data_IF_020836246098
#
_entry.id   IF_020836246098
#
_cell.length_a   1.000
_cell.length_b   1.000
_cell.length_c   1.000
_cell.angle_alpha   90.00
_cell.angle_beta   90.00
_cell.angle_gamma   90.00
#
_symmetry.space_group_name_H-M   'P 1'
#
loop_
_entity.id
_entity.type
_entity.pdbx_description
1 polymer ?
#
# COMPACT_ATOMS: atom_id res chain seq x y z
N UNK A 1 24.98 -4.62 -8.97
CA UNK A 1 23.76 -4.77 -9.86
C UNK A 1 22.86 -3.30 -10.15
N UNK A 2 22.42 -3.04 -10.60
CA UNK A 2 21.34 -1.80 -10.90
C UNK A 2 20.15 -2.15 -10.93
N UNK A 3 19.66 -3.24 -11.47
CA UNK A 3 18.15 -3.81 -11.23
C UNK A 3 17.63 -4.49 -10.12
N UNK A 4 17.51 -4.82 -9.29
CA UNK A 4 16.26 -5.68 -8.42
C UNK A 4 15.12 -6.04 -8.86
N UNK A 5 14.93 -7.86 -8.75
CA UNK A 5 13.69 -8.27 -9.01
C UNK A 5 13.57 -8.89 -7.85
N UNK A 6 12.14 -8.87 -7.59
CA UNK A 6 11.40 -9.70 -6.65
C UNK A 6 9.60 -10.08 -6.62
N UNK A 7 10.11 -11.30 -5.99
CA UNK A 7 9.32 -12.31 -6.14
C UNK A 7 8.60 -12.71 -4.55
N UNK A 8 7.67 -12.15 -4.12
CA UNK A 8 6.88 -12.29 -2.97
C UNK A 8 5.58 -13.25 -2.80
N UNK A 9 5.17 -14.16 -2.83
CA UNK A 9 4.16 -14.64 -2.53
C UNK A 9 3.48 -14.56 -1.21
N UNK A 10 2.55 -14.11 -0.65
CA UNK A 10 1.72 -13.94 0.14
C UNK A 10 0.16 -15.04 0.25
N UNK A 11 0.03 -15.20 1.66
CA UNK A 11 -1.08 -16.70 1.69
C UNK A 11 -1.49 -17.43 1.24
N UNK A 12 -0.52 -18.18 0.82
CA UNK A 12 -0.24 -19.02 -0.12
C UNK A 12 -1.22 -20.19 -0.05
N UNK A 13 -2.02 -20.81 1.18
CA UNK A 13 -2.39 -21.73 1.85
C UNK A 13 -4.17 -21.03 1.95
N UNK A 14 -4.02 -19.61 1.92
CA UNK A 14 -5.37 -19.30 2.29
C UNK A 14 -5.11 -18.63 3.80
N UNK A 15 -5.48 -17.33 4.48
CA UNK A 15 -5.12 -17.11 5.78
C UNK A 15 -7.13 -16.77 5.85
N UNK A 16 -7.58 -17.21 7.49
CA UNK A 16 -8.47 -17.27 7.84
C UNK A 16 -8.37 -16.23 8.99
N UNK A 17 -8.79 -15.41 9.30
CA UNK A 17 -9.16 -14.03 10.12
C UNK A 17 -10.23 -14.70 10.66
N UNK A 18 -10.80 -14.85 11.95
CA UNK A 18 -11.81 -15.04 13.02
C UNK A 18 -11.83 -13.47 14.16
N UNK A 19 -12.37 -12.93 13.84
CA UNK A 19 -13.00 -11.86 14.73
C UNK A 19 -14.71 -12.17 15.90
N UNK A 20 -14.28 -11.79 16.96
CA UNK A 20 -15.32 -12.07 17.71
C UNK A 20 -15.26 -10.09 18.51
N UNK A 21 -16.57 -9.88 18.47
CA UNK A 21 -17.06 -8.83 19.33
C UNK A 21 -17.37 -9.14 20.55
N UNK A 22 -17.73 -7.89 21.37
CA UNK A 22 -18.26 -7.63 22.49
C UNK A 22 -18.98 -6.52 22.54
N UNK A 23 -19.84 -6.52 22.42
CA UNK A 23 -20.71 -4.91 22.92
C UNK A 23 -21.49 -4.98 24.24
N UNK A 24 -21.28 -3.79 24.74
CA UNK A 24 -21.97 -3.52 25.67
C UNK A 24 -23.22 -3.24 25.43
N UNK A 25 -24.22 -3.36 26.61
CA UNK A 25 -25.96 -2.91 26.38
C UNK A 25 -26.23 -1.65 25.24
N UNK A 26 -25.35 -0.45 25.92
CA UNK A 26 -25.43 0.79 25.14
C UNK A 26 -25.19 0.77 24.27
N UNK A 27 -24.26 0.41 23.67
CA UNK A 27 -23.68 0.00 22.03
C UNK A 27 -24.44 -0.66 21.14
N UNK A 28 -25.14 -1.71 21.55
CA UNK A 28 -26.38 -2.69 20.84
C UNK A 28 -27.38 -1.90 20.99
N UNK A 29 -28.12 -0.96 21.67
CA UNK A 29 -29.19 -0.19 21.73
C UNK A 29 -29.22 0.74 20.20
N UNK A 30 -27.67 1.62 20.46
CA UNK A 30 -27.65 2.33 19.45
C UNK A 30 -27.13 1.83 17.89
N UNK A 31 -26.45 0.99 17.90
CA UNK A 31 -26.86 0.49 16.70
C UNK A 31 -27.83 -0.89 16.22
N UNK A 32 -28.93 -0.48 17.27
CA UNK A 32 -30.39 -1.08 17.15
C UNK A 32 -31.10 0.31 15.94
N UNK A 33 -31.07 1.18 17.17
CA UNK A 33 -31.21 2.56 16.59
C UNK A 33 -31.10 3.03 15.55
N UNK A 34 -29.73 3.23 15.02
CA UNK A 34 -29.29 2.95 14.01
C UNK A 34 -29.32 2.35 12.33
N UNK A 35 -30.33 1.24 12.61
CA UNK A 35 -30.07 -0.13 11.60
C UNK A 35 -29.27 -0.41 11.87
N UNK A 36 -28.01 -0.74 12.22
CA UNK A 36 -27.06 -1.14 11.75
C UNK A 36 -26.96 -2.77 12.35
N UNK A 37 -26.40 -3.39 11.68
CA UNK A 37 -26.30 -5.46 11.95
C UNK A 37 -25.26 -5.18 13.34
N UNK A 38 -25.83 -6.00 14.32
CA UNK A 38 -24.85 -6.42 15.58
C UNK A 38 -23.81 -7.65 15.17
N UNK A 39 -22.83 -7.35 14.64
CA UNK A 39 -21.94 -8.57 14.14
C UNK A 39 -21.44 -9.19 15.51
N UNK A 40 -21.95 -10.32 15.50
CA UNK A 40 -21.73 -11.28 16.79
C UNK A 40 -20.48 -12.16 16.50
N UNK A 41 -19.90 -12.44 15.49
CA UNK A 41 -18.67 -13.31 14.51
C UNK A 41 -18.47 -13.13 13.47
N UNK A 42 -17.41 -12.23 13.23
CA UNK A 42 -17.35 -12.50 11.10
C UNK A 42 -15.76 -13.50 11.19
N UNK A 43 -15.72 -14.03 10.13
CA UNK A 43 -14.95 -14.46 9.48
C UNK A 43 -14.48 -14.56 8.18
N UNK A 44 -13.07 -13.59 7.67
CA UNK A 44 -12.69 -13.11 6.82
C UNK A 44 -11.83 -14.05 6.24
N UNK A 45 -11.73 -14.72 4.97
CA UNK A 45 -11.11 -15.64 4.27
C UNK A 45 -10.18 -14.26 3.64
N UNK A 46 -8.96 -14.52 3.47
CA UNK A 46 -7.84 -13.73 2.97
C UNK A 46 -7.04 -14.72 1.29
N UNK A 47 -7.65 -14.51 0.88
CA UNK A 47 -7.27 -15.02 -0.73
C UNK A 47 -5.48 -15.11 -0.98
N UNK A 48 -5.12 -15.91 -1.79
CA UNK A 48 -3.30 -16.23 -2.15
C UNK A 48 -3.20 -14.73 -2.98
N UNK A 49 -2.53 -14.23 -3.09
CA UNK A 49 -1.59 -12.88 -3.43
C UNK A 49 -0.42 -13.31 -3.66
N UNK A 50 0.44 -12.48 -4.91
CA UNK A 50 1.67 -13.12 -5.76
C UNK A 50 2.20 -11.61 -6.29
N UNK A 51 2.87 -10.80 -5.85
CA UNK A 51 3.42 -9.92 -5.44
C UNK A 51 4.82 -9.50 -6.80
N UNK A 52 4.46 -9.35 -8.04
CA UNK A 52 6.15 -9.44 -8.65
C UNK A 52 6.70 -8.09 -9.00
N UNK A 53 8.13 -7.69 -8.34
CA UNK A 53 8.38 -6.76 -8.45
C UNK A 53 10.01 -6.01 -9.25
N UNK A 54 10.17 -5.30 -10.07
CA UNK A 54 11.01 -4.86 -10.64
C UNK A 54 11.45 -3.25 -10.15
N UNK A 55 12.78 -3.16 -9.63
CA UNK A 55 13.59 -2.07 -9.45
C UNK A 55 14.99 -1.53 -10.14
N UNK A 56 14.96 -0.63 -10.47
CA UNK A 56 16.19 0.00 -11.07
C UNK A 56 16.63 1.44 -10.10
N UNK A 57 17.99 0.81 -9.85
CA UNK A 57 18.85 2.13 -9.05
C UNK A 57 19.84 2.93 -10.17
N UNK A 58 19.53 4.13 -10.13
CA UNK A 58 20.38 4.78 -10.83
C UNK A 58 21.24 5.94 -10.33
N UNK A 59 22.32 5.94 -9.94
CA UNK A 59 23.65 6.43 -9.23
C UNK A 59 23.78 7.68 -10.38
N UNK A 60 23.05 8.54 -10.37
CA UNK A 60 23.39 9.81 -10.98
C UNK A 60 25.08 10.14 -10.69
N UNK A 61 25.01 10.35 -9.50
CA UNK A 61 25.93 10.76 -8.76
C UNK A 61 26.46 9.78 -7.07
N UNK A 62 27.56 10.29 -6.68
CA UNK A 62 28.24 9.91 -5.70
C UNK A 62 27.81 10.18 -4.20
N UNK A 63 26.55 11.50 -4.46
CA UNK A 63 25.38 12.07 -3.36
C UNK A 63 24.20 11.86 -4.11
N UNK A 64 24.19 11.08 -5.18
CA UNK A 64 22.11 11.48 -5.52
C UNK A 64 21.89 10.13 -6.47
N UNK A 65 20.89 9.51 -5.87
CA UNK A 65 20.75 8.10 -6.88
C UNK A 65 19.20 8.33 -6.76
N UNK A 66 18.45 7.42 -7.76
CA UNK A 66 17.35 7.70 -8.06
C UNK A 66 16.93 5.92 -7.76
N UNK A 67 15.70 5.93 -7.48
CA UNK A 67 15.55 4.45 -7.56
C UNK A 67 13.94 4.35 -7.76
N UNK A 68 13.71 4.00 -9.33
CA UNK A 68 12.28 3.46 -9.67
C UNK A 68 11.55 1.81 -10.12
N UNK A 69 10.53 1.89 -9.58
CA UNK A 69 10.06 0.76 -8.90
C UNK A 69 8.66 0.68 -9.91
N UNK A 70 9.12 -0.63 -10.20
CA UNK A 70 6.85 -0.86 -10.60
C UNK A 70 7.11 -2.26 -10.54
N UNK A 71 5.45 -2.43 -9.60
CA UNK A 71 5.17 -3.50 -8.68
C UNK A 71 3.70 -4.40 -9.92
N UNK A 72 3.25 -5.49 -10.07
CA UNK A 72 2.20 -6.11 -10.11
C UNK A 72 2.09 -7.22 -8.84
N UNK A 73 0.63 -6.72 -8.66
CA UNK A 73 0.11 -7.57 -7.31
C UNK A 73 -1.45 -8.22 -8.27
N UNK A 74 -1.02 -9.38 -7.88
CA UNK A 74 -2.15 -10.42 -8.62
C UNK A 74 -2.20 -11.40 -7.41
N UNK A 75 -4.19 -11.44 -7.53
CA UNK A 75 -4.98 -11.97 -6.98
C UNK A 75 -5.88 -12.96 -7.10
N UNK A 76 -6.20 -13.72 -6.53
CA UNK A 76 -6.78 -14.96 -6.92
C UNK A 76 -8.35 -15.12 -6.25
N UNK A 77 -8.76 -13.88 -5.61
CA UNK A 77 -9.74 -14.15 -5.20
C UNK A 77 -11.05 -13.83 -6.20
N UNK A 78 -10.78 -13.74 -7.65
CA UNK A 78 -11.63 -13.49 -8.57
C UNK A 78 -11.88 -12.53 -9.17
N UNK A 79 -13.17 -11.91 -9.36
CA UNK A 79 -13.10 -10.16 -10.41
C UNK A 79 -13.20 -9.18 -9.21
N UNK A 80 -12.10 -8.35 -9.17
CA UNK A 80 -11.76 -6.98 -8.25
C UNK A 80 -11.93 -6.20 -9.34
N UNK A 81 -11.81 -5.08 -9.19
CA UNK A 81 -11.82 -3.52 -9.47
C UNK A 81 -10.63 -3.47 -10.12
N UNK A 82 -9.79 -4.42 -10.60
CA UNK A 82 -8.29 -3.79 -10.84
C UNK A 82 -8.03 -3.64 -12.42
N UNK A 83 -7.17 -3.03 -12.92
CA UNK A 83 -6.95 -3.01 -14.08
C UNK A 83 -6.88 -3.60 -15.35
N UNK A 84 -6.87 -5.58 -14.77
CA UNK A 84 -7.16 -6.33 -15.80
C UNK A 84 -7.95 -7.47 -14.52
N UNK A 85 -8.54 -7.46 -14.62
CA UNK A 85 -10.11 -8.18 -14.14
C UNK A 85 -10.83 -9.25 -14.99
N UNK A 86 -9.89 -10.45 -14.47
CA UNK A 86 -10.68 -11.52 -14.63
C UNK A 86 -11.18 -13.06 -13.32
N UNK A 87 -11.57 -14.41 -14.01
CA UNK A 87 -11.28 -14.86 -12.97
C UNK A 87 -11.10 -16.14 -13.62
N UNK A 88 -10.56 -16.34 -12.64
CA UNK A 88 -9.63 -16.06 -11.33
C UNK A 88 -8.68 -15.22 -10.92
N UNK A 89 -8.16 -14.60 -12.03
CA UNK A 89 -7.00 -13.23 -11.60
C UNK A 89 -7.25 -12.28 -11.61
N UNK A 90 -7.08 -11.18 -10.97
CA UNK A 90 -7.21 -9.99 -10.78
C UNK A 90 -5.54 -9.11 -11.00
N UNK A 91 -5.12 -8.18 -11.46
CA UNK A 91 -3.44 -7.64 -11.49
C UNK A 91 -4.04 -5.93 -11.54
N UNK A 92 -3.37 -5.58 -10.18
CA UNK A 92 -3.22 -4.32 -9.94
C UNK A 92 -1.51 -4.10 -9.79
N UNK A 93 -1.47 -2.50 -10.88
CA UNK A 93 -0.01 -2.34 -11.02
C UNK A 93 0.26 -1.34 -10.01
N UNK A 94 1.04 -1.05 -9.38
CA UNK A 94 1.74 -0.05 -8.70
C UNK A 94 3.05 0.19 -9.34
N UNK A 95 3.51 1.63 -9.04
CA UNK A 95 4.82 2.40 -9.65
C UNK A 95 5.58 3.44 -8.68
N UNK A 96 6.70 3.13 -8.32
CA UNK A 96 7.30 4.06 -7.44
C UNK A 96 8.58 5.30 -7.72
N UNK A 97 9.07 6.06 -7.09
CA UNK A 97 10.03 6.49 -7.49
C UNK A 97 11.05 6.98 -5.95
N UNK A 98 11.68 7.03 -5.55
CA UNK A 98 12.62 7.59 -4.49
C UNK A 98 14.24 8.16 -4.72
N UNK A 99 14.00 9.41 -4.84
CA UNK A 99 15.48 10.70 -5.20
C UNK A 99 15.83 10.14 -3.57
N UNK A 100 17.38 10.05 -3.83
CA UNK A 100 18.27 10.01 -2.52
C UNK A 100 19.49 10.54 -2.23
N UNK A 101 19.38 11.92 -0.81
CA UNK A 101 20.65 12.21 -1.21
C UNK A 101 21.62 11.91 0.15
N UNK A 102 22.87 11.77 -0.42
CA UNK A 102 23.53 11.05 0.64
C UNK A 102 23.61 9.78 1.63
N UNK A 103 22.02 9.05 1.40
CA UNK A 103 21.31 8.00 2.30
C UNK A 103 21.15 8.86 3.19
N UNK A 104 20.78 10.16 3.39
CA UNK A 104 20.22 10.72 4.51
C UNK A 104 19.12 11.47 4.11
N UNK A 105 18.79 12.25 3.28
CA UNK A 105 17.29 12.22 2.36
C UNK A 105 16.73 11.77 1.63
N UNK A 106 15.70 11.53 1.45
CA UNK A 106 14.96 10.72 0.81
C UNK A 106 13.65 11.40 0.56
N UNK A 107 13.32 11.20 -0.92
CA UNK A 107 11.84 12.01 -1.41
C UNK A 107 11.51 10.65 -2.30
N UNK A 108 10.32 10.68 -1.99
CA UNK A 108 9.10 9.29 -2.45
C UNK A 108 8.00 10.08 -3.20
N UNK A 109 7.99 9.19 -4.26
CA UNK A 109 6.68 10.00 -4.83
C UNK A 109 6.16 8.48 -5.40
N UNK A 110 4.32 8.13 -5.08
CA UNK A 110 4.41 6.48 -5.75
C UNK A 110 2.56 7.07 -6.38
N UNK A 111 2.63 5.75 -7.38
CA UNK A 111 1.02 5.77 -7.54
C UNK A 111 0.30 4.65 -7.19
N UNK A 112 -0.30 4.11 -6.73
CA UNK A 112 -1.10 3.00 -6.22
C UNK A 112 -2.52 2.47 -6.57
N UNK A 113 -3.30 1.30 -6.59
CA UNK A 113 -5.01 1.32 -6.89
C UNK A 113 -5.40 2.04 -8.06
N UNK A 114 -4.76 1.37 -9.13
CA UNK A 114 -5.43 1.77 -10.21
C UNK A 114 -6.40 0.88 -10.24
N UNK A 115 -7.77 1.80 -10.18
CA UNK A 115 -9.08 0.69 -10.25
C UNK A 115 -9.92 1.14 -11.50
N UNK A 116 -10.77 0.47 -11.68
CA UNK A 116 -12.05 0.71 -12.66
C UNK A 116 -13.26 0.55 -12.42
N UNK A 117 -13.95 1.90 -11.52
CA UNK A 117 -15.33 1.87 -11.21
C UNK A 117 -15.80 2.53 -12.49
N UNK A 118 -17.61 2.23 -11.69
CA UNK A 118 -18.65 2.82 -12.31
C UNK A 118 -19.09 4.14 -11.75
N UNK A 119 -19.69 5.01 -12.54
CA UNK A 119 -19.65 6.35 -12.06
C UNK A 119 -21.08 5.95 -11.44
N UNK A 120 -20.93 7.19 -10.06
CA UNK A 120 -21.85 6.73 -9.06
C UNK A 120 -22.77 8.24 -9.81
N UNK A 121 -23.70 7.64 -10.29
CA UNK A 121 -24.81 8.59 -10.94
C UNK A 121 -25.21 8.08 -12.54
N UNK A 122 -24.89 6.73 -12.96
CA UNK A 122 -25.34 6.16 -14.02
C UNK A 122 -26.39 4.73 -13.97
N UNK A 123 -27.21 5.05 -14.29
CA UNK A 123 -28.06 3.94 -14.13
C UNK A 123 -27.92 2.79 -15.67
N UNK A 124 -27.13 3.23 -16.44
CA UNK A 124 -27.07 2.79 -17.73
C UNK A 124 -25.90 2.28 -17.58
N UNK A 125 -24.64 1.70 -16.64
CA UNK A 125 -23.00 1.48 -16.68
C UNK A 125 -22.55 1.87 -17.54
N UNK A 126 -22.76 2.97 -18.24
CA UNK A 126 -21.58 3.34 -19.38
C UNK A 126 -20.40 3.89 -19.16
N UNK A 127 -20.35 4.88 -18.15
CA UNK A 127 -19.04 5.73 -17.58
C UNK A 127 -18.58 4.64 -16.81
N UNK A 128 -16.87 4.60 -17.27
CA UNK A 128 -15.89 3.99 -15.90
C UNK A 128 -14.68 5.14 -15.99
N UNK A 129 -14.71 5.19 -14.54
CA UNK A 129 -13.71 6.24 -14.16
C UNK A 129 -12.75 5.32 -13.46
N UNK A 130 -11.35 5.83 -13.63
CA UNK A 130 -10.46 5.58 -13.27
C UNK A 130 -10.16 6.06 -12.00
N UNK A 131 -9.76 4.94 -10.62
CA UNK A 131 -9.55 5.51 -9.56
C UNK A 131 -8.15 5.33 -9.11
N UNK A 132 -7.62 6.06 -9.00
CA UNK A 132 -5.81 6.21 -8.31
C UNK A 132 -5.03 6.86 -7.09
N UNK A 133 -4.50 6.23 -6.29
CA UNK A 133 -4.51 6.99 -5.33
C UNK A 133 -3.48 7.23 -5.59
N UNK A 134 -2.31 8.41 -5.63
CA UNK A 134 -0.78 9.19 -5.36
C UNK A 134 -0.75 9.13 -3.98
N UNK A 135 0.74 9.14 -4.07
CA UNK A 135 1.21 9.31 -2.63
C UNK A 135 2.64 9.75 -2.84
N UNK A 136 2.78 10.70 -1.56
CA UNK A 136 4.43 11.26 -1.80
C UNK A 136 4.76 11.28 -0.28
N UNK A 137 5.95 11.32 -0.14
CA UNK A 137 6.78 11.08 1.13
C UNK A 137 8.18 11.71 1.31
N UNK A 138 8.99 12.19 2.26
CA UNK A 138 9.59 12.45 2.30
C UNK A 138 10.47 12.09 4.23
N UNK A 139 11.63 11.56 3.98
CA UNK A 139 12.34 11.00 4.82
C UNK A 139 13.79 11.44 5.40
N UNK A 140 13.97 11.15 6.57
CA UNK A 140 15.21 11.65 7.08
C UNK A 140 16.42 10.75 7.85
N UNK A 141 17.27 10.29 7.76
CA UNK A 141 18.27 9.61 8.12
C UNK A 141 19.21 9.78 8.71
N UNK A 142 19.53 10.10 10.12
CA UNK A 142 20.11 11.01 11.22
C UNK A 142 20.47 9.37 12.13
N UNK A 143 22.14 9.10 11.35
CA UNK A 143 22.53 8.08 12.44
C UNK A 143 22.14 6.99 12.75
N UNK A 144 21.19 6.84 13.91
CA UNK A 144 20.61 5.29 14.08
C UNK A 144 18.62 5.52 14.39
N UNK A 145 18.49 7.08 14.16
CA UNK A 145 17.19 7.53 13.95
C UNK A 145 16.25 7.43 12.64
N UNK A 146 15.60 7.13 11.83
CA UNK A 146 14.87 7.29 10.71
C UNK A 146 13.80 8.10 10.96
N UNK A 147 13.36 8.82 10.65
CA UNK A 147 11.89 9.84 10.63
C UNK A 147 11.63 9.80 9.12
N UNK A 148 10.61 9.32 8.99
CA UNK A 148 9.70 9.23 7.37
C UNK A 148 8.14 10.00 8.11
N UNK A 149 7.91 9.98 6.43
CA UNK A 149 6.66 11.20 7.12
C UNK A 149 6.32 10.90 5.47
N UNK A 150 4.55 10.35 5.13
CA UNK A 150 4.12 10.11 3.62
C UNK A 150 2.76 10.51 3.88
N UNK A 151 2.29 11.42 2.82
CA UNK A 151 0.94 12.09 2.65
C UNK A 151 0.20 11.10 1.28
N UNK A 152 -0.47 10.56 1.55
CA UNK A 152 -1.45 9.37 1.07
C UNK A 152 -2.67 9.62 0.51
N UNK A 153 -3.15 9.08 -0.83
CA UNK A 153 -4.58 9.19 -1.12
C UNK A 153 -4.60 10.93 -1.47
N UNK A 154 -3.62 11.31 -2.45
CA UNK A 154 -4.13 12.71 -2.70
C UNK A 154 -5.43 13.41 -3.89
N UNK A 155 -5.83 12.01 -4.64
CA UNK A 155 -6.56 11.97 -5.81
C UNK A 155 -8.19 11.23 -5.42
N UNK A 156 -8.79 10.81 -4.36
CA UNK A 156 -9.69 10.42 -3.97
C UNK A 156 -11.19 11.25 -5.04
N UNK A 157 -11.87 11.23 -6.05
CA UNK A 157 -12.44 11.66 -6.73
C UNK A 157 -13.96 11.80 -6.02
N UNK A 158 -14.23 11.10 -4.66
CA UNK A 158 -15.40 10.94 -4.34
C UNK A 158 -15.54 11.32 -2.90
N UNK A 159 -14.30 11.24 -2.20
CA UNK A 159 -14.21 11.70 -0.72
C UNK A 159 -12.98 11.85 -0.42
N UNK A 160 -12.11 13.00 -0.56
CA UNK A 160 -10.59 13.16 -0.26
C UNK A 160 -10.46 12.90 1.05
N UNK A 161 -10.46 11.88 1.63
CA UNK A 161 -9.74 11.50 2.85
C UNK A 161 -8.36 11.17 2.57
N UNK A 162 -7.35 12.27 3.27
CA UNK A 162 -6.37 12.67 3.07
C UNK A 162 -5.72 11.65 4.12
N UNK A 163 -4.36 11.39 3.99
CA UNK A 163 -3.90 10.39 4.94
C UNK A 163 -2.37 10.80 5.57
N UNK A 164 -2.65 11.47 6.25
CA UNK A 164 -1.19 11.57 7.10
C UNK A 164 -0.39 10.18 7.86
N UNK A 165 0.87 9.96 7.69
CA UNK A 165 1.40 8.87 8.04
C UNK A 165 2.86 9.29 8.42
N UNK A 166 3.04 9.50 10.08
CA UNK A 166 4.36 9.53 10.47
C UNK A 166 4.90 8.20 11.14
N UNK A 167 6.43 8.21 11.08
CA UNK A 167 6.81 7.07 11.36
C UNK A 167 8.38 7.55 11.69
N UNK A 168 8.53 6.20 13.34
CA UNK A 168 10.03 6.94 13.85
C UNK A 168 10.60 5.87 13.75
N UNK A 169 11.80 5.69 13.38
CA UNK A 169 12.18 4.04 13.63
C UNK A 169 13.50 4.75 13.92
N UNK A 170 13.37 3.40 15.44
CA UNK A 170 15.14 3.53 16.00
C UNK A 170 16.08 2.16 15.54
N UNK A 171 17.36 2.31 15.28
CA UNK A 171 17.86 1.13 14.85
C UNK A 171 19.18 0.91 15.83
N UNK A 172 19.02 -0.33 16.63
CA UNK A 172 19.49 -0.72 17.97
C UNK A 172 20.46 -1.13 18.50
N UNK A 173 21.05 -1.49 16.82
CA UNK A 173 22.23 -2.10 16.43
C UNK A 173 23.32 -1.15 16.71
N UNK A 174 24.65 -1.91 17.43
CA UNK A 174 26.06 -1.08 17.70
C UNK A 174 26.76 -1.30 16.01
N UNK A 175 26.86 -0.22 15.40
CA UNK A 175 27.87 -0.42 14.57
C UNK A 175 29.34 -0.69 14.91
N UNK A 176 29.81 -1.84 14.64
CA UNK A 176 31.13 -2.09 14.49
C UNK A 176 31.75 -0.98 13.60
N UNK A 177 32.64 -0.89 13.68
CA UNK A 177 33.74 -0.07 13.30
C UNK A 177 34.71 -1.17 12.38
N UNK A 178 33.94 -1.62 11.13
CA UNK A 178 35.21 -2.56 10.28
C UNK A 178 36.49 -1.47 9.90
N UNK A 179 37.14 -1.51 10.98
CA UNK A 179 38.24 -1.30 10.41
C UNK A 179 39.42 -1.18 9.51
N UNK A 180 39.14 -1.46 8.08
CA UNK A 180 39.83 -2.11 7.01
C UNK A 180 41.25 -2.16 7.64
N UNK A 181 42.13 -2.26 7.97
CA UNK A 181 43.75 -2.39 7.80
C UNK A 181 43.85 -2.80 6.09
#
# INVERSE_FOLDING_TARGET
PRWHLALVARDLTTTFNAWTFKFTEKEKQVLYLTQNDIPVRSTELTSPRLVFGGGYNLKISKTFSLLAEANLDFTFDGKRNTVISSNPISVDPHMGLEASIKDVFFIRAGVTNFQKALSDGDTLNQKKVWIYQPSLGAGVKIKNVVIDYAYANLANQSNPLYTHVFSLKFILVKKEKTTSK
#
